data_IF_127544599661
#
_entry.id   IF_127544599661
#
_cell.length_a   1.000
_cell.length_b   1.000
_cell.length_c   1.000
_cell.angle_alpha   90.00
_cell.angle_beta   90.00
_cell.angle_gamma   90.00
#
_symmetry.space_group_name_H-M   'P 1'
#
loop_
_entity.id
_entity.type
_entity.pdbx_description
1 polymer ?
#
# COMPACT_ATOMS: atom_id res chain seq x y z
N UNK A 1 -3.79 25.23 41.90
CA UNK A 1 -4.88 25.57 41.66
C UNK A 1 -4.69 25.64 40.00
N UNK A 2 -3.72 27.12 39.82
CA UNK A 2 -3.59 26.86 38.58
C UNK A 2 -2.78 26.43 37.63
N UNK A 3 -2.25 25.19 38.20
CA UNK A 3 -1.33 24.05 37.25
C UNK A 3 -2.24 23.37 37.41
N UNK A 4 -3.36 22.64 38.09
CA UNK A 4 -4.12 22.18 37.15
C UNK A 4 -4.74 22.35 36.13
N UNK A 5 -5.27 23.50 35.80
CA UNK A 5 -6.04 24.09 34.64
C UNK A 5 -5.10 24.18 33.52
N UNK A 6 -3.87 24.39 33.92
CA UNK A 6 -2.37 24.20 32.76
C UNK A 6 -2.72 22.79 32.28
N UNK A 7 -2.67 21.83 33.23
CA UNK A 7 -1.98 20.17 33.12
C UNK A 7 -3.71 19.77 31.98
N UNK A 8 -5.03 20.22 32.21
CA UNK A 8 -5.97 19.82 31.45
C UNK A 8 -5.57 20.76 30.22
N UNK A 9 -5.35 22.05 29.95
CA UNK A 9 -5.35 22.21 28.85
C UNK A 9 -4.36 21.90 27.76
N UNK A 10 -3.27 21.16 28.26
CA UNK A 10 -2.32 21.04 27.67
C UNK A 10 -2.86 19.46 27.20
N UNK A 11 -3.36 18.30 28.07
CA UNK A 11 -4.17 17.53 28.04
C UNK A 11 -4.48 17.29 27.12
N UNK A 12 -6.05 18.28 26.35
CA UNK A 12 -6.85 18.41 25.64
C UNK A 12 -6.17 19.00 24.39
N UNK A 13 -5.37 19.79 24.62
CA UNK A 13 -4.30 20.46 23.17
C UNK A 13 -3.70 19.05 22.34
N UNK A 14 -2.83 17.72 23.15
CA UNK A 14 -2.90 16.99 23.04
C UNK A 14 -3.22 15.75 21.97
N UNK A 15 -4.90 15.80 22.79
CA UNK A 15 -5.86 14.93 21.78
C UNK A 15 -5.87 15.65 20.91
N UNK A 16 -6.12 16.85 20.57
CA UNK A 16 -6.94 17.13 19.60
C UNK A 16 -5.56 17.17 18.17
N UNK A 17 -4.23 16.72 18.84
CA UNK A 17 -3.21 16.52 17.49
C UNK A 17 -3.51 15.17 17.25
N UNK A 18 -4.11 14.43 17.88
CA UNK A 18 -4.73 12.93 17.51
C UNK A 18 -5.22 12.80 16.40
N UNK A 19 -6.34 13.36 15.93
CA UNK A 19 -7.49 13.79 15.13
C UNK A 19 -6.48 13.75 13.80
N UNK A 20 -6.67 12.45 13.09
CA UNK A 20 -5.87 12.44 11.71
C UNK A 20 -6.34 11.70 10.25
N UNK A 21 -5.74 11.71 9.49
CA UNK A 21 -5.91 9.99 8.88
C UNK A 21 -4.99 9.49 9.10
N UNK A 22 -5.59 7.86 9.22
CA UNK A 22 -4.59 6.62 9.53
C UNK A 22 -4.40 6.05 8.19
N UNK A 23 -2.94 5.68 8.03
CA UNK A 23 -2.73 5.31 7.24
C UNK A 23 -1.83 3.66 7.43
N UNK A 24 -1.81 2.79 6.57
CA UNK A 24 -1.89 1.57 7.25
C UNK A 24 -1.03 1.13 5.36
N UNK A 25 0.46 0.30 6.01
CA UNK A 25 1.30 -0.28 4.43
C UNK A 25 2.78 0.80 4.36
N UNK A 26 2.58 0.47 3.33
CA UNK A 26 3.82 1.57 2.42
C UNK A 26 3.56 2.42 1.18
N UNK A 27 3.92 3.59 1.31
CA UNK A 27 3.64 4.16 -0.43
C UNK A 27 4.42 3.69 -1.20
N UNK A 28 4.24 3.19 -2.42
CA UNK A 28 4.95 2.65 -3.63
C UNK A 28 4.75 2.97 -4.84
N UNK A 29 5.99 3.36 -5.79
CA UNK A 29 5.40 3.64 -6.90
C UNK A 29 4.19 3.15 -7.82
N UNK A 30 3.24 3.48 -7.53
CA UNK A 30 2.23 2.81 -8.39
C UNK A 30 2.30 3.01 -10.43
N UNK A 31 2.87 4.17 -10.25
CA UNK A 31 2.66 4.02 -11.78
C UNK A 31 3.50 3.48 -12.52
N UNK A 32 4.98 2.44 -11.74
CA UNK A 32 5.70 1.74 -12.32
C UNK A 32 5.27 0.07 -12.72
N UNK A 33 3.97 -0.09 -12.21
CA UNK A 33 3.08 -1.59 -12.57
C UNK A 33 2.95 -1.59 -13.50
N UNK A 34 2.82 -0.81 -14.50
CA UNK A 34 2.83 -1.32 -16.29
C UNK A 34 4.16 -1.50 -16.70
N UNK A 35 5.43 -1.32 -16.21
CA UNK A 35 6.79 -1.80 -16.53
C UNK A 35 6.89 -3.27 -16.13
N UNK A 36 5.67 -3.98 -15.30
CA UNK A 36 6.67 -5.27 -14.82
C UNK A 36 5.80 -6.10 -16.40
N UNK A 37 6.59 -7.10 -16.88
CA UNK A 37 6.41 -8.02 -17.70
C UNK A 37 6.27 -9.05 -17.17
N UNK A 38 5.29 -9.94 -17.35
CA UNK A 38 5.13 -11.46 -16.80
C UNK A 38 6.12 -11.97 -17.18
N UNK A 39 6.82 -12.91 -17.15
CA UNK A 39 8.10 -13.89 -17.76
C UNK A 39 9.58 -13.43 -18.32
N UNK A 40 9.22 -11.94 -18.07
CA UNK A 40 10.57 -11.74 -17.36
C UNK A 40 11.37 -10.51 -16.30
N UNK A 41 10.43 -9.71 -15.85
CA UNK A 41 11.03 -8.95 -14.81
C UNK A 41 11.32 -9.84 -14.27
N UNK A 42 12.55 -9.76 -12.74
CA UNK A 42 13.04 -10.50 -11.76
C UNK A 42 12.37 -9.80 -10.41
N UNK A 43 12.81 -10.82 -9.67
CA UNK A 43 12.42 -10.26 -8.18
C UNK A 43 13.44 -9.24 -7.72
N UNK A 44 14.67 -9.47 -8.23
CA UNK A 44 15.53 -8.66 -7.86
C UNK A 44 15.37 -6.87 -8.54
N UNK A 45 14.61 -6.43 -9.80
CA UNK A 45 13.89 -5.94 -10.33
C UNK A 45 12.70 -5.47 -9.55
N UNK A 46 11.81 -6.13 -9.03
CA UNK A 46 10.83 -6.06 -8.57
C UNK A 46 11.16 -5.17 -7.11
N UNK A 47 11.98 -5.39 -6.62
CA UNK A 47 12.57 -5.00 -5.13
C UNK A 47 13.33 -3.38 -5.83
N UNK A 48 13.93 -3.07 -6.78
CA UNK A 48 14.64 -2.34 -7.20
C UNK A 48 13.59 -1.27 -7.44
N UNK A 49 12.41 -1.96 -8.16
CA UNK A 49 11.37 -0.83 -8.25
C UNK A 49 10.48 -0.20 -7.38
N UNK A 50 10.21 -1.38 -6.57
CA UNK A 50 9.33 -0.60 -5.56
C UNK A 50 9.87 -1.56 -4.20
N UNK A 51 10.75 -1.52 -3.58
CA UNK A 51 11.44 -1.29 -2.40
C UNK A 51 11.40 -2.56 -2.24
N UNK A 52 11.27 -2.51 -0.49
CA UNK A 52 11.28 -3.49 0.46
C UNK A 52 9.31 -4.08 0.28
N UNK A 53 8.90 -5.42 -0.06
CA UNK A 53 7.44 -5.82 -0.12
C UNK A 53 6.62 -5.37 1.52
N UNK A 54 5.69 -5.09 1.83
CA UNK A 54 4.76 -4.84 2.75
C UNK A 54 4.74 -6.13 3.71
N UNK A 55 4.46 -7.12 2.69
CA UNK A 55 4.49 -8.52 3.06
C UNK A 55 5.13 -9.23 1.96
N UNK A 56 5.35 -10.31 3.09
CA UNK A 56 5.78 -11.60 2.02
C UNK A 56 5.25 -12.67 1.87
N UNK A 57 4.92 -13.87 1.46
CA UNK A 57 3.60 -14.83 1.78
C UNK A 57 3.73 -16.49 0.62
N UNK A 58 3.47 -17.17 0.77
CA UNK A 58 3.40 -18.11 -0.39
C UNK A 58 2.64 -18.83 -0.45
N UNK A 59 1.93 -18.67 -1.81
CA UNK A 59 0.33 -19.02 -2.11
C UNK A 59 0.97 -20.74 -3.54
N UNK A 60 0.19 -21.50 -3.43
CA UNK A 60 0.36 -22.89 -3.81
C UNK A 60 2.05 -23.23 -4.65
N UNK A 61 2.91 -23.01 -3.47
CA UNK A 61 4.42 -23.01 -3.36
C UNK A 61 4.76 -22.02 -4.32
N UNK A 62 4.08 -20.91 -4.82
CA UNK A 62 5.59 -19.94 -4.82
C UNK A 62 5.19 -18.39 -4.46
N UNK A 63 6.29 -17.60 -4.26
CA UNK A 63 6.23 -16.83 -3.18
C UNK A 63 5.91 -15.91 -3.65
N UNK A 64 5.25 -14.88 -3.32
CA UNK A 64 4.44 -13.74 -3.02
C UNK A 64 4.99 -12.45 -2.37
N UNK A 65 5.09 -11.65 -2.76
CA UNK A 65 5.04 -10.37 -2.19
C UNK A 65 4.32 -9.32 -2.61
N UNK A 66 3.55 -8.35 -1.77
CA UNK A 66 2.66 -7.41 -1.55
C UNK A 66 2.91 -6.26 -1.20
N UNK A 67 2.78 -5.45 -1.88
CA UNK A 67 2.88 -3.77 -1.52
C UNK A 67 1.34 -3.04 -1.71
N UNK A 68 1.39 -2.74 -0.37
CA UNK A 68 -0.24 -1.84 -0.11
C UNK A 68 0.13 -0.33 0.72
N UNK A 69 -0.90 0.59 0.51
CA UNK A 69 -0.74 1.45 0.75
C UNK A 69 -2.22 2.07 1.22
N UNK A 70 -2.38 2.00 2.13
CA UNK A 70 -4.22 2.01 2.19
C UNK A 70 -4.82 3.53 3.66
N UNK A 71 -5.17 4.30 2.92
CA UNK A 71 -5.67 5.78 3.87
C UNK A 71 -6.55 5.70 4.04
N UNK A 72 -6.70 6.29 5.61
CA UNK A 72 -8.57 5.96 5.92
C UNK A 72 -8.59 7.93 6.19
N UNK A 73 -10.05 8.29 6.24
CA UNK A 73 -9.65 9.63 6.59
C UNK A 73 -11.27 9.30 7.17
N UNK A 74 -11.79 10.22 8.40
CA UNK A 74 -12.28 10.63 9.09
C UNK A 74 -14.04 11.04 8.74
N UNK A 75 -13.36 12.09 7.48
CA UNK A 75 -15.04 12.76 7.08
C UNK A 75 -14.71 12.72 5.79
N UNK A 76 -13.72 11.76 5.16
CA UNK A 76 -13.47 12.03 3.81
C UNK A 76 -13.37 10.35 3.01
N UNK A 77 -13.49 10.25 1.53
CA UNK A 77 -12.74 9.23 0.81
C UNK A 77 -11.59 8.41 1.26
N UNK A 78 -11.26 7.21 1.93
CA UNK A 78 -10.13 6.65 2.18
C UNK A 78 -9.69 6.15 0.62
N UNK A 79 -8.27 6.11 0.24
CA UNK A 79 -7.61 5.73 -0.99
C UNK A 79 -6.96 3.97 -0.60
N UNK A 80 -6.84 3.24 -2.01
CA UNK A 80 -6.67 2.10 -1.55
C UNK A 80 -5.78 1.56 -2.84
N UNK A 81 -4.24 1.39 -2.66
CA UNK A 81 -3.48 1.15 -3.70
C UNK A 81 -3.11 -0.23 -3.10
N UNK A 82 -3.00 -1.51 -4.33
CA UNK A 82 -2.71 -2.75 -3.55
C UNK A 82 -1.70 -3.72 -4.68
N UNK A 83 -0.49 -4.34 -4.61
CA UNK A 83 -0.24 -4.78 -5.82
C UNK A 83 0.70 -6.45 -5.30
N UNK A 84 0.16 -7.08 -5.73
CA UNK A 84 0.41 -8.59 -5.39
C UNK A 84 1.24 -9.30 -6.40
N UNK A 85 2.65 -9.73 -6.17
CA UNK A 85 3.44 -10.23 -7.31
C UNK A 85 3.76 -11.66 -6.96
N UNK A 86 3.13 -12.09 -7.82
CA UNK A 86 3.69 -13.71 -7.89
C UNK A 86 4.85 -14.32 -8.45
N UNK A 87 6.04 -15.10 -7.81
CA UNK A 87 7.21 -15.47 -8.56
C UNK A 87 7.33 -16.91 -8.86
N UNK A 88 7.64 -17.34 -9.82
CA UNK A 88 8.15 -19.08 -9.92
C UNK A 88 9.04 -19.31 -9.14
N UNK A 89 9.71 -20.17 -9.69
CA UNK A 89 10.51 -20.99 -8.97
C UNK A 89 12.32 -20.66 -9.26
N UNK A 90 12.12 -19.54 -10.56
CA UNK A 90 13.12 -19.17 -10.91
C UNK A 90 13.62 -17.42 -9.98
N UNK A 91 12.45 -17.06 -9.77
CA UNK A 91 12.34 -15.69 -9.14
C UNK A 91 11.55 -14.53 -10.00
N UNK A 92 11.57 -15.37 -11.37
CA UNK A 92 10.60 -14.47 -12.58
C UNK A 92 9.41 -14.06 -12.31
N UNK A 93 8.59 -13.17 -12.10
CA UNK A 93 7.24 -12.64 -12.37
C UNK A 93 6.69 -13.30 -13.09
N UNK A 94 5.71 -14.47 -12.40
CA UNK A 94 4.55 -15.75 -13.08
C UNK A 94 3.19 -14.75 -12.88
N UNK A 95 2.92 -14.05 -12.45
CA UNK A 95 1.74 -13.25 -12.18
C UNK A 95 1.62 -12.02 -11.27
N UNK A 96 0.89 -10.93 -11.47
CA UNK A 96 0.38 -10.02 -10.42
C UNK A 96 -0.98 -9.17 -10.93
N UNK A 97 -1.09 -8.58 -9.45
CA UNK A 97 -2.59 -8.23 -9.30
C UNK A 97 -2.40 -6.86 -8.81
N UNK A 98 -3.03 -5.90 -9.47
CA UNK A 98 -2.79 -4.27 -9.08
C UNK A 98 -4.24 -4.20 -9.01
N UNK A 99 -4.59 -3.45 -7.89
CA UNK A 99 -6.06 -2.90 -7.29
C UNK A 99 -5.91 -1.31 -6.81
N UNK A 100 -6.60 -0.63 -7.33
CA UNK A 100 -6.53 1.24 -7.19
C UNK A 100 -8.12 1.32 -6.89
N UNK A 101 -8.59 2.23 -6.07
CA UNK A 101 -9.13 2.99 -5.73
C UNK A 101 -9.65 4.01 -7.02
N UNK A 102 -8.39 4.76 -7.27
CA UNK A 102 -8.30 5.22 -8.43
C UNK A 102 -8.30 5.72 -9.55
N UNK A 103 -8.45 4.03 -9.77
CA UNK A 103 -8.69 3.45 -11.72
C UNK A 103 -10.26 2.81 -11.29
N UNK A 104 -10.51 2.93 -10.22
CA UNK A 104 -12.40 2.78 -10.25
C UNK A 104 -13.34 3.93 -11.03
N UNK A 105 -12.95 4.93 -10.94
CA UNK A 105 -14.08 6.54 -11.14
C UNK A 105 -14.42 6.24 -12.62
N UNK A 106 -13.09 5.95 -13.21
CA UNK A 106 -13.13 5.99 -15.24
C UNK A 106 -12.76 5.06 -15.82
N UNK A 107 -12.20 4.49 -15.44
CA UNK A 107 -11.06 3.29 -16.12
C UNK A 107 -12.50 2.49 -16.70
N UNK A 108 -12.69 2.18 -17.34
CA UNK A 108 -12.70 0.79 -18.23
C UNK A 108 -12.63 -0.45 -17.82
N UNK A 109 -13.22 -0.98 -16.52
CA UNK A 109 -11.96 -2.12 -16.09
C UNK A 109 -12.55 -3.58 -17.79
N UNK A 110 -12.80 -2.85 -18.82
CA UNK A 110 -12.59 -3.81 -19.66
C UNK A 110 -11.65 -4.38 -19.48
N UNK A 111 -11.47 -5.65 -20.30
CA UNK A 111 -10.42 -6.69 -20.36
C UNK A 111 -9.59 -6.88 -19.06
N UNK A 112 -10.88 -6.88 -17.96
CA UNK A 112 -10.38 -7.65 -17.21
C UNK A 112 -10.41 -9.06 -17.12
#
# INVERSE_FOLDING_TARGET
>A
MKMGLFRITVLLSVLSLVSGCASIGREFPSSQVSVITIGETTQRQIRSMFGAPWRVGIENGQRTWTYGHYQYSLFGEGSTEDLVVRFDNRGIVASYVFNTTEHQEGAPVAGQ
#
